data_IF_140943860512
#
_entry.id   IF_140943860512
#
_cell.length_a   1.000
_cell.length_b   1.000
_cell.length_c   1.000
_cell.angle_alpha   90.00
_cell.angle_beta   90.00
_cell.angle_gamma   90.00
#
_symmetry.space_group_name_H-M   'P 1'
#
loop_
_entity.id
_entity.type
_entity.pdbx_description
1 polymer ?
#
# COMPACT_ATOMS: atom_id res chain seq x y z
N UNK A 1 6.90 -4.21 10.96
CA UNK A 1 6.13 -5.71 10.33
C UNK A 1 4.69 -4.83 10.33
N UNK A 2 3.62 -4.10 10.98
CA UNK A 2 2.66 -3.85 10.38
C UNK A 2 2.52 -3.01 9.40
N UNK A 3 3.37 -2.25 8.97
CA UNK A 3 3.57 -0.68 7.83
C UNK A 3 4.13 -1.87 6.64
N UNK A 4 4.52 -2.61 6.51
CA UNK A 4 5.00 -3.58 5.61
C UNK A 4 3.69 -4.54 4.93
N UNK A 5 3.11 -5.37 5.59
CA UNK A 5 1.87 -5.98 5.72
C UNK A 5 0.43 -4.73 5.31
N UNK A 6 0.70 -3.48 5.87
CA UNK A 6 -0.11 -2.47 5.16
C UNK A 6 0.15 -2.14 3.49
N UNK A 7 1.22 -2.46 3.40
CA UNK A 7 1.87 -2.00 1.79
C UNK A 7 1.25 -2.97 1.11
N UNK A 8 1.77 -4.16 1.36
CA UNK A 8 1.45 -5.83 0.60
C UNK A 8 -0.10 -5.50 0.05
N UNK A 9 -0.73 -5.39 1.32
CA UNK A 9 -2.35 -5.13 1.07
C UNK A 9 -2.68 -4.34 0.68
N UNK A 10 -2.54 -3.45 1.07
CA UNK A 10 -2.97 -1.96 0.43
C UNK A 10 -2.69 -1.43 -0.92
N UNK A 11 -1.75 -2.35 -1.51
CA UNK A 11 -1.50 -1.41 -3.10
C UNK A 11 -2.55 -0.94 -3.94
N UNK A 12 -3.61 -1.88 -4.03
CA UNK A 12 -4.80 -0.89 -4.81
C UNK A 12 -6.29 -0.29 -4.12
N UNK A 13 -6.40 -0.90 -2.44
CA UNK A 13 -7.28 -0.83 -1.80
C UNK A 13 -7.52 0.25 -0.74
N UNK A 14 -5.70 0.82 -0.79
CA UNK A 14 -5.56 1.98 0.34
C UNK A 14 -5.26 1.32 1.85
N UNK A 15 -4.44 2.46 2.58
CA UNK A 15 -3.76 1.55 3.53
C UNK A 15 -5.19 1.95 4.73
N UNK A 16 -5.91 2.54 4.36
CA UNK A 16 -7.38 2.60 5.62
C UNK A 16 -7.61 1.06 5.60
N UNK A 17 -8.12 0.41 4.55
CA UNK A 17 -8.70 -0.89 4.30
C UNK A 17 -7.72 -1.91 4.64
N UNK A 18 -6.31 -1.84 4.41
CA UNK A 18 -5.66 -2.93 4.43
C UNK A 18 -5.06 -2.81 6.03
N UNK A 19 -5.15 -1.55 6.94
CA UNK A 19 -5.14 -1.50 7.86
C UNK A 19 -6.10 -2.51 9.01
N UNK A 20 -7.77 -2.06 8.31
CA UNK A 20 -8.49 -2.91 9.32
C UNK A 20 -8.87 -4.49 8.55
N UNK A 21 -8.16 -4.67 7.49
CA UNK A 21 -7.84 -6.36 7.50
C UNK A 21 -7.02 -6.67 8.55
N UNK A 22 -5.36 -6.26 8.60
CA UNK A 22 -5.29 -6.22 9.55
C UNK A 22 -5.34 -6.30 10.98
N UNK A 23 -6.24 -5.13 11.39
CA UNK A 23 -7.43 -5.49 13.04
C UNK A 23 -7.99 -6.78 12.92
N UNK A 24 -8.25 -7.13 11.77
CA UNK A 24 -9.46 -8.39 11.63
C UNK A 24 -8.57 -10.04 11.67
N UNK A 25 -7.13 -10.15 10.85
CA UNK A 25 -6.22 -10.94 11.60
C UNK A 25 -5.84 -11.09 13.21
N UNK A 26 -5.58 -10.09 13.58
CA UNK A 26 -5.09 -10.01 15.56
C UNK A 26 -6.64 -10.18 15.97
N UNK A 27 -7.72 -9.89 15.36
CA UNK A 27 -8.81 -10.65 16.34
C UNK A 27 -8.80 -12.37 16.46
N UNK A 28 -8.37 -12.97 15.26
CA UNK A 28 -7.74 -14.82 15.55
C UNK A 28 -6.74 -15.10 15.64
N UNK A 29 -5.72 -14.30 15.37
CA UNK A 29 -4.11 -14.87 15.93
C UNK A 29 -3.32 -13.88 16.74
N UNK A 30 -2.35 -14.13 17.55
CA UNK A 30 -2.00 -13.33 18.65
C UNK A 30 -0.96 -12.36 18.02
N UNK A 31 -0.18 -12.61 17.13
CA UNK A 31 0.96 -12.14 16.77
C UNK A 31 1.64 -12.35 15.33
N UNK A 32 2.46 -11.64 14.93
CA UNK A 32 2.48 -11.67 13.69
C UNK A 32 3.77 -13.00 13.32
N UNK A 33 4.28 -14.11 14.69
CA UNK A 33 4.84 -15.31 14.11
C UNK A 33 3.38 -16.41 13.68
N UNK A 34 2.77 -16.20 14.59
CA UNK A 34 1.12 -16.59 14.22
C UNK A 34 1.15 -16.80 12.81
N UNK A 35 0.94 -15.30 12.36
CA UNK A 35 0.45 -15.50 11.15
C UNK A 35 1.36 -15.85 10.20
N UNK A 36 2.53 -15.51 10.70
CA UNK A 36 3.73 -16.10 9.71
C UNK A 36 3.52 -17.87 9.12
N UNK A 37 2.96 -18.89 10.56
CA UNK A 37 3.09 -19.59 10.29
C UNK A 37 2.08 -20.54 10.13
N UNK A 38 0.97 -19.82 9.59
CA UNK A 38 -0.38 -20.32 9.86
C UNK A 38 -0.50 -20.36 8.51
N UNK A 39 -1.34 -21.19 7.71
CA UNK A 39 -1.79 -21.49 6.19
C UNK A 39 -2.55 -20.26 5.44
N UNK A 40 -1.92 -19.98 4.25
CA UNK A 40 -2.60 -19.31 3.41
C UNK A 40 -3.58 -19.37 3.50
N UNK A 41 -4.55 -20.31 3.50
CA UNK A 41 -6.42 -20.43 3.72
C UNK A 41 -6.57 -19.75 5.07
N UNK A 42 -5.82 -19.78 6.17
CA UNK A 42 -6.69 -19.34 7.19
C UNK A 42 -6.35 -17.66 7.14
N UNK A 43 -5.15 -17.41 7.36
CA UNK A 43 -4.61 -16.08 6.75
C UNK A 43 -5.90 -15.30 5.77
N UNK A 44 -5.56 -15.87 4.58
CA UNK A 44 -6.92 -15.43 3.43
C UNK A 44 -8.37 -15.72 3.98
N UNK A 45 -8.61 -16.33 4.87
CA UNK A 45 -9.59 -16.43 5.28
C UNK A 45 -10.29 -15.06 6.41
N UNK A 46 -8.99 -14.44 7.74
CA UNK A 46 -9.92 -13.61 8.18
C UNK A 46 -9.52 -12.43 7.24
N UNK A 47 -8.62 -12.05 5.96
CA UNK A 47 -8.58 -11.25 4.75
C UNK A 47 -9.65 -11.20 4.54
N UNK A 48 -10.43 -11.88 3.90
CA UNK A 48 -11.55 -12.39 3.13
C UNK A 48 -12.05 -10.89 1.64
N UNK A 49 -13.09 -11.37 0.95
CA UNK A 49 -12.70 -10.57 -0.44
C UNK A 49 -12.45 -8.56 -0.37
N UNK A 50 -12.13 -8.53 0.70
CA UNK A 50 -11.80 -6.68 0.75
C UNK A 50 -10.87 -6.10 0.15
N UNK A 51 -9.53 -7.17 -0.01
CA UNK A 51 -8.24 -6.92 -0.99
C UNK A 51 -8.59 -7.46 -1.85
N UNK A 52 -8.65 -6.96 -3.16
CA UNK A 52 -8.11 -7.10 -4.42
C UNK A 52 -6.89 -8.03 -4.82
N UNK A 53 -7.24 -9.02 -5.42
CA UNK A 53 -5.79 -10.02 -5.38
C UNK A 53 -5.83 -11.09 -4.14
N UNK A 54 -6.35 -10.90 -2.96
CA UNK A 54 -6.27 -11.13 -1.68
C UNK A 54 -5.81 -12.65 -1.28
N UNK A 55 -6.22 -13.76 -2.60
CA UNK A 55 -5.31 -15.17 -1.91
C UNK A 55 -3.40 -14.74 -2.22
N UNK A 56 -3.16 -13.42 -3.64
CA UNK A 56 -1.91 -13.51 -3.84
C UNK A 56 -1.33 -12.59 -2.82
N UNK A 57 -1.55 -11.70 -2.11
CA UNK A 57 -1.51 -10.30 -1.48
C UNK A 57 -1.17 -11.43 0.00
N UNK A 58 -2.11 -12.36 0.58
CA UNK A 58 -1.86 -13.47 1.53
C UNK A 58 -0.46 -13.90 1.01
N UNK A 59 -0.36 -14.76 0.03
CA UNK A 59 0.93 -15.56 0.10
C UNK A 59 2.14 -14.85 0.02
N UNK A 60 2.34 -13.29 -0.52
CA UNK A 60 2.89 -12.47 -0.57
C UNK A 60 3.72 -12.05 0.76
N UNK A 61 2.48 -11.68 1.19
CA UNK A 61 2.90 -11.62 3.17
C UNK A 61 3.60 -12.53 3.74
N UNK A 62 3.26 -13.76 3.99
CA UNK A 62 3.27 -15.20 4.34
C UNK A 62 4.93 -15.02 3.80
N UNK A 63 5.13 -14.94 2.49
CA UNK A 63 6.42 -15.28 2.34
C UNK A 63 7.83 -13.95 2.39
N UNK A 64 7.31 -12.76 2.64
CA UNK A 64 7.72 -12.07 3.14
C UNK A 64 7.99 -12.35 5.08
N UNK A 65 6.73 -12.55 5.58
CA UNK A 65 7.32 -12.83 7.04
C UNK A 65 8.24 -14.15 7.51
N UNK A 66 8.28 -14.87 6.31
CA UNK A 66 8.76 -16.44 6.43
C UNK A 66 10.79 -15.89 6.04
N UNK A 67 10.64 -14.91 4.97
CA UNK A 67 12.08 -14.54 4.98
C UNK A 67 12.81 -13.90 5.81
N UNK A 68 11.47 -12.85 6.40
CA UNK A 68 12.39 -11.97 7.50
C UNK A 68 12.91 -12.73 8.92
N UNK A 69 12.19 -13.74 9.05
CA UNK A 69 12.23 -14.65 9.95
C UNK A 69 13.56 -15.36 9.64
N UNK A 70 13.60 -15.95 8.99
CA UNK A 70 14.85 -16.55 8.58
C UNK A 70 15.93 -15.86 8.74
N UNK A 71 16.42 -14.46 8.20
CA UNK A 71 17.05 -13.55 8.06
C UNK A 71 17.43 -13.16 9.37
N UNK A 72 16.37 -13.05 10.10
CA UNK A 72 16.65 -11.74 11.53
C UNK A 72 16.27 -12.88 12.64
N UNK A 73 15.88 -14.31 12.63
CA UNK A 73 15.43 -15.26 13.38
C UNK A 73 14.54 -14.85 14.62
N UNK A 74 13.88 -13.93 13.98
CA UNK A 74 12.69 -13.15 14.51
C UNK A 74 11.65 -12.35 13.67
N UNK A 75 10.09 -12.12 13.79
CA UNK A 75 9.86 -11.43 12.98
C UNK A 75 9.45 -9.71 13.38
N UNK A 76 10.72 -9.21 12.72
CA UNK A 76 10.61 -7.70 13.19
C UNK A 76 12.02 -6.93 11.94
N UNK A 77 12.00 -5.93 11.64
CA UNK A 77 12.47 -5.43 11.02
C UNK A 77 13.28 -4.23 11.94
N UNK A 78 13.54 -4.14 13.29
CA UNK A 78 13.69 -3.48 14.05
C UNK A 78 15.67 -3.17 13.86
N UNK A 79 16.28 -4.27 13.45
CA UNK A 79 17.52 -4.32 13.09
C UNK A 79 17.65 -2.72 11.70
N UNK A 80 16.97 -2.52 11.02
CA UNK A 80 16.91 -1.57 9.52
C UNK A 80 17.16 -0.97 10.32
N UNK A 81 16.72 0.15 11.47
CA UNK A 81 16.90 1.10 12.16
C UNK A 81 18.09 2.03 12.23
N UNK A 82 19.26 0.32 12.90
CA UNK A 82 20.52 0.76 12.87
C UNK A 82 21.68 0.72 11.96
N UNK A 83 21.39 0.21 10.94
CA UNK A 83 22.06 0.25 9.31
C UNK A 83 21.48 1.84 8.70
N UNK A 84 22.08 1.65 7.63
CA UNK A 84 22.28 2.68 6.55
C UNK A 84 20.76 2.50 5.67
N UNK A 85 20.12 3.99 5.25
CA UNK A 85 18.79 3.80 4.33
C UNK A 85 19.09 2.98 2.88
N UNK A 86 20.17 2.87 2.53
CA UNK A 86 20.29 2.22 1.45
C UNK A 86 20.57 0.90 1.51
N UNK A 87 21.09 0.03 2.48
CA UNK A 87 20.89 -1.23 3.08
C UNK A 87 19.91 -1.87 3.53
N UNK A 88 19.33 -1.10 4.04
CA UNK A 88 17.31 -0.51 4.58
C UNK A 88 16.79 -1.45 3.45
N UNK A 89 16.80 -0.12 2.16
CA UNK A 89 16.07 -0.85 1.53
C UNK A 89 16.13 -1.64 0.63
N UNK A 90 18.02 -1.97 0.13
CA UNK A 90 18.06 -3.15 -0.48
C UNK A 90 17.73 -4.20 0.54
N UNK A 91 17.80 -4.28 1.93
CA UNK A 91 17.10 -5.73 2.20
C UNK A 91 15.81 -5.62 2.38
N UNK A 92 14.49 -4.21 2.08
CA UNK A 92 12.98 -4.72 2.02
C UNK A 92 12.81 -4.98 0.48
N UNK A 93 13.58 -4.55 -0.75
CA UNK A 93 13.63 -4.91 -1.91
C UNK A 93 14.30 -6.67 -2.06
N UNK A 94 14.92 -7.12 -1.37
CA UNK A 94 14.99 -8.24 -1.66
C UNK A 94 14.58 -8.99 -0.86
N UNK A 95 13.19 -8.98 -0.31
CA UNK A 95 12.16 -10.03 0.44
C UNK A 95 11.60 -10.70 -0.52
N UNK A 96 10.97 -11.57 -0.70
CA UNK A 96 9.80 -12.13 -1.48
C UNK A 96 8.76 -11.60 -1.40
N UNK A 97 8.15 -11.77 -2.11
CA UNK A 97 6.93 -10.50 -2.17
C UNK A 97 6.37 -9.04 -2.00
N UNK A 98 8.14 -8.86 -1.47
CA UNK A 98 7.52 -7.06 -1.83
C UNK A 98 8.13 -6.34 -3.33
N UNK A 99 7.16 -5.60 -3.33
CA UNK A 99 7.49 -5.11 -4.68
C UNK A 99 8.09 -3.65 -4.06
N UNK A 100 8.69 -2.68 -5.18
CA UNK A 100 8.81 -1.57 -5.20
C UNK A 100 8.52 -0.65 -4.14
N UNK A 101 6.97 -0.50 -4.52
CA UNK A 101 5.62 0.26 -3.57
C UNK A 101 6.08 0.07 -2.22
N UNK A 102 5.89 -1.50 -2.06
CA UNK A 102 5.92 -1.48 -0.71
C UNK A 102 7.49 -1.18 -0.02
N UNK A 103 8.49 -1.55 -0.82
CA UNK A 103 10.27 -1.19 0.16
C UNK A 103 9.72 -0.08 0.34
N UNK A 104 9.27 1.15 -0.66
CA UNK A 104 9.58 2.66 -0.72
C UNK A 104 8.51 3.15 0.87
N UNK A 105 7.42 2.30 0.66
CA UNK A 105 6.19 2.82 1.37
C UNK A 105 6.36 2.55 2.83
N UNK A 106 7.68 1.36 3.19
CA UNK A 106 8.31 1.41 4.47
C UNK A 106 9.24 1.72 4.70
N UNK A 107 10.26 2.09 3.99
CA UNK A 107 10.58 3.67 4.02
C UNK A 107 10.96 4.70 4.47
N UNK A 108 9.80 5.04 3.28
CA UNK A 108 8.98 6.75 3.90
C UNK A 108 8.53 6.55 5.12
N UNK A 109 7.57 5.62 5.25
CA UNK A 109 6.49 5.78 6.49
C UNK A 109 7.48 5.33 8.23
N UNK A 110 8.39 4.27 7.85
CA UNK A 110 8.74 3.67 9.21
C UNK A 110 10.25 4.19 9.76
N UNK A 111 10.86 4.68 8.24
CA UNK A 111 12.49 4.55 8.83
C UNK A 111 12.75 6.12 8.12
N UNK A 112 11.62 6.92 7.85
CA UNK A 112 12.13 8.53 7.51
C UNK A 112 13.25 8.16 6.33
N UNK A 113 13.00 7.29 4.82
CA UNK A 113 13.99 7.45 4.06
C UNK A 113 12.95 8.61 3.23
N UNK A 114 14.13 8.52 2.34
CA UNK A 114 13.61 9.61 1.04
C UNK A 114 13.04 8.32 -0.18
N UNK A 115 11.96 8.23 0.21
CA UNK A 115 11.37 7.70 -1.20
C UNK A 115 9.57 7.67 -1.39
N UNK A 116 9.29 7.86 -2.70
CA UNK A 116 8.28 8.23 -2.63
C UNK A 116 7.39 7.08 -3.64
N UNK A 117 6.76 6.11 -3.05
CA UNK A 117 5.83 5.46 -3.37
C UNK A 117 4.86 5.17 -4.60
N UNK A 118 5.18 4.55 -5.53
CA UNK A 118 4.28 4.83 -6.68
C UNK A 118 3.88 3.32 -6.86
N UNK A 119 2.15 3.01 -7.27
CA UNK A 119 1.60 2.35 -7.71
C UNK A 119 0.92 2.54 -8.97
N UNK A 120 0.25 1.50 -9.41
CA UNK A 120 -0.03 1.01 -10.61
C UNK A 120 -1.66 2.38 -11.08
N UNK A 121 -2.06 2.82 -9.92
CA UNK A 121 -3.18 3.71 -9.99
C UNK A 121 -2.60 4.84 -9.96
N UNK A 122 -1.51 5.17 -9.45
CA UNK A 122 -0.75 6.46 -9.37
C UNK A 122 -0.57 6.83 -10.86
N UNK A 123 0.20 5.73 -11.36
CA UNK A 123 1.07 5.78 -12.23
C UNK A 123 -0.17 5.84 -13.31
N UNK A 124 -1.22 5.50 -13.44
CA UNK A 124 -2.23 5.60 -14.73
C UNK A 124 -3.01 6.71 -14.41
N UNK A 125 -3.63 6.84 -13.34
CA UNK A 125 -3.42 8.83 -12.90
C UNK A 125 -2.83 9.81 -13.70
N UNK A 126 -1.22 9.46 -13.86
CA UNK A 126 -0.58 10.65 -14.08
C UNK A 126 -0.38 10.60 -15.71
N UNK A 127 -0.12 9.28 -15.97
CA UNK A 127 -0.48 9.07 -17.57
C UNK A 127 -1.59 9.85 -18.07
N UNK A 128 -3.06 9.96 -17.65
CA UNK A 128 -4.24 9.95 -17.81
C UNK A 128 -4.32 11.71 -17.94
N UNK A 129 -3.51 12.73 -16.91
CA UNK A 129 -2.86 13.73 -16.47
C UNK A 129 -2.00 14.30 -17.57
N UNK A 130 -1.76 13.62 -18.41
CA UNK A 130 0.09 13.73 -19.16
C UNK A 130 1.14 14.63 -18.32
N UNK A 131 0.91 14.27 -17.27
CA UNK A 131 1.88 14.62 -16.10
C UNK A 131 3.57 13.67 -16.26
N UNK A 132 3.34 12.23 -17.44
CA UNK A 132 4.46 11.76 -17.38
C UNK A 132 4.47 10.67 -18.58
N UNK A 133 4.97 10.50 -19.49
CA UNK A 133 5.52 10.01 -20.76
C UNK A 133 4.52 8.36 -20.57
N UNK A 134 3.95 8.09 -21.77
CA UNK A 134 2.76 6.84 -21.60
C UNK A 134 3.63 5.58 -21.19
N UNK A 135 4.91 5.41 -21.75
CA UNK A 135 5.32 4.34 -21.70
C UNK A 135 6.37 4.40 -20.78
N UNK A 136 6.24 5.62 -19.71
CA UNK A 136 7.51 5.19 -18.00
C UNK A 136 6.46 4.44 -17.22
N UNK A 137 7.60 3.84 -16.89
CA UNK A 137 7.51 2.50 -15.81
C UNK A 137 7.28 3.08 -14.83
N UNK A 138 6.94 2.31 -13.69
CA UNK A 138 7.05 3.01 -11.75
C UNK A 138 7.85 3.50 -11.43
N UNK A 139 8.84 2.21 -11.98
CA UNK A 139 10.41 2.72 -11.00
C UNK A 139 11.03 3.60 -11.72
N UNK A 140 10.60 4.20 -13.03
CA UNK A 140 11.09 5.64 -13.79
C UNK A 140 10.58 6.53 -13.26
N UNK A 141 9.17 6.99 -13.29
CA UNK A 141 8.22 7.87 -12.40
C UNK A 141 9.14 7.39 -10.98
N UNK A 142 8.94 6.70 -9.89
CA UNK A 142 9.19 6.78 -8.65
C UNK A 142 10.89 7.40 -8.46
N UNK A 143 11.70 6.64 -9.50
CA UNK A 143 13.24 7.58 -9.24
C UNK A 143 12.96 9.09 -10.18
N UNK A 144 12.20 9.55 -10.97
CA UNK A 144 11.88 11.06 -10.85
C UNK A 144 11.38 11.93 -9.99
N UNK A 145 10.32 11.38 -9.31
CA UNK A 145 9.60 12.05 -8.28
C UNK A 145 10.40 12.19 -6.98
N UNK A 146 11.46 11.44 -6.89
CA UNK A 146 12.66 11.29 -5.46
C UNK A 146 13.71 12.07 -5.74
N UNK A 147 14.00 12.36 -6.84
CA UNK A 147 14.82 13.48 -7.06
C UNK A 147 14.19 14.72 -7.60
N UNK A 148 13.14 14.87 -7.38
CA UNK A 148 12.94 16.30 -7.79
C UNK A 148 12.34 16.59 -6.37
N UNK A 149 11.49 16.21 -5.68
CA UNK A 149 10.76 16.00 -4.32
C UNK A 149 11.76 16.09 -3.15
N UNK A 150 11.58 17.24 -2.50
CA UNK A 150 13.07 17.30 -1.45
C UNK A 150 12.65 16.52 -0.04
N UNK A 151 13.39 15.73 0.47
CA UNK A 151 12.78 14.55 1.56
C UNK A 151 11.96 15.09 2.76
N UNK A 152 12.29 15.90 2.98
CA UNK A 152 11.36 16.51 4.45
C UNK A 152 9.92 17.07 3.53
N UNK A 153 9.51 16.94 2.38
CA UNK A 153 8.12 17.05 1.71
C UNK A 153 7.54 15.85 1.34
N UNK A 154 8.30 14.71 1.21
CA UNK A 154 8.19 13.45 0.37
C UNK A 154 6.80 12.65 1.30
N UNK A 155 6.46 12.43 2.42
CA UNK A 155 5.30 12.01 3.33
C UNK A 155 4.17 13.06 2.88
N UNK A 156 4.14 14.13 2.87
CA UNK A 156 3.01 15.49 1.92
C UNK A 156 2.91 14.53 0.91
N UNK A 157 3.76 15.10 0.11
CA UNK A 157 3.28 15.37 -1.11
C UNK A 157 2.98 13.88 -1.84
N UNK A 158 3.41 12.74 -1.00
CA UNK A 158 2.37 11.11 -1.37
C UNK A 158 1.32 10.97 -0.74
N UNK A 159 0.89 12.03 0.61
CA UNK A 159 -0.47 11.86 0.73
C UNK A 159 -1.23 12.85 0.25
N UNK A 160 -0.62 13.76 -0.83
CA UNK A 160 -1.65 14.85 -1.71
C UNK A 160 -1.67 13.53 -3.54
N UNK A 161 -0.60 13.06 -3.27
CA UNK A 161 -0.58 12.33 -4.90
C UNK A 161 -1.70 10.79 -4.15
N UNK A 162 -2.08 10.71 -3.37
CA UNK A 162 -2.52 9.75 -2.89
C UNK A 162 -4.11 9.90 -3.39
N UNK A 163 -4.19 11.07 -3.00
CA UNK A 163 -5.86 12.05 -2.82
C UNK A 163 -5.99 12.22 -4.68
N UNK A 164 -4.84 12.69 -5.33
CA UNK A 164 -5.00 12.46 -6.69
C UNK A 164 -5.40 11.53 -7.49
N UNK A 165 -4.73 10.13 -7.49
CA UNK A 165 -4.76 8.82 -7.69
C UNK A 165 -6.18 8.74 -7.59
N UNK A 166 -6.91 8.95 -6.16
CA UNK A 166 -8.35 8.31 -5.71
C UNK A 166 -9.22 8.91 -6.99
N UNK A 167 -10.48 7.76 -7.45
CA UNK A 167 -11.03 7.51 -8.05
C UNK A 167 -12.60 9.04 -7.57
N UNK A 168 -12.69 9.91 -8.84
CA UNK A 168 -13.64 11.18 -8.16
C UNK A 168 -14.39 10.52 -7.64
N UNK A 169 -14.81 10.76 -6.37
CA UNK A 169 -16.73 10.58 -6.27
C UNK A 169 -17.63 11.19 -7.24
N UNK A 170 -18.08 10.30 -8.21
CA UNK A 170 -18.95 10.93 -8.89
C UNK A 170 -19.91 11.98 -7.60
N UNK A 171 -20.04 12.68 -8.37
CA UNK A 171 -20.63 13.96 -7.73
C UNK A 171 -22.35 13.24 -7.94
N UNK A 172 -23.17 13.15 -6.87
CA UNK A 172 -24.03 12.57 -6.93
C UNK A 172 -25.76 13.77 -7.84
N UNK A 173 -25.93 13.35 -8.50
CA UNK A 173 -26.76 14.03 -9.32
C UNK A 173 -28.01 14.12 -8.39
N UNK A 174 -28.38 15.17 -7.67
CA UNK A 174 -29.70 15.05 -6.80
C UNK A 174 -30.40 15.57 -8.08
N UNK A 175 -31.32 14.22 -8.46
CA UNK A 175 -31.86 14.22 -9.44
C UNK A 175 -33.49 15.12 -8.87
N UNK A 176 -33.69 16.09 -9.49
CA UNK A 176 -34.75 17.08 -8.79
C UNK A 176 -35.69 16.05 -9.07
N UNK A 177 -36.52 16.39 -8.33
CA UNK A 177 -38.03 15.29 -8.04
C UNK A 177 -38.84 16.63 -8.96
N UNK A 178 -39.85 15.82 -9.89
CA UNK A 178 -40.62 17.21 -10.52
C UNK A 178 -41.08 17.82 -9.59
N UNK A 179 -42.09 18.48 -9.23
CA UNK A 179 -43.33 19.52 -8.66
C UNK A 179 -44.65 18.61 -9.31
N UNK A 180 -45.26 17.77 -8.49
CA UNK A 180 -46.31 17.03 -8.85
C UNK A 180 -47.50 18.63 -8.81
N UNK A 181 -47.92 19.26 -10.39
CA UNK A 181 -48.92 20.01 -10.06
C UNK A 181 -50.48 19.16 -9.78
N UNK A 182 -50.82 20.29 -8.64
CA UNK A 182 -52.42 19.87 -8.23
C UNK A 182 -53.43 20.71 -8.91
N UNK A 183 -53.67 19.92 -9.62
CA UNK A 183 -55.30 19.93 -10.41
C UNK A 183 -56.28 20.10 -9.96
N UNK A 184 -56.99 21.78 -9.99
CA UNK A 184 -58.13 21.99 -9.13
C UNK A 184 -59.16 21.78 -9.74
N UNK A 185 -60.13 21.18 -9.55
CA UNK A 185 -61.82 21.19 -10.68
C UNK A 185 -62.93 20.71 -9.13
#
# INVERSE_FOLDING_TARGET
>A
IRRLAIAILGVECGDAEASRVIDRIFTTMVDWNEVRVSSVAQVYRAIGDRIPQGLDRTRQLLDALQAIYEREHRVSLDRLRSIGRREARDYLEALPGVDDFAAASVMLWSFGGHAIPVNDKLLSSLREAELVHPNATRAEVQAFLERNVNSAQAKEFTVVMRSFAAPKRAASSKSAKPARKKSVS
#
